data_IF_479394988357
#
_entry.id   IF_479394988357
#
_cell.length_a   1.000
_cell.length_b   1.000
_cell.length_c   1.000
_cell.angle_alpha   90.00
_cell.angle_beta   90.00
_cell.angle_gamma   90.00
#
_symmetry.space_group_name_H-M   'P 1'
#
loop_
_entity.id
_entity.type
_entity.pdbx_description
1 polymer ?
#
# COMPACT_ATOMS: atom_id res chain seq x y z
N UNK A 1 -8.94 -1.52 54.88
CA UNK A 1 -9.39 -3.17 54.31
C UNK A 1 -10.60 -2.77 53.24
N UNK A 2 -9.51 -3.15 52.20
CA UNK A 2 -9.95 -4.21 51.40
C UNK A 2 -11.15 -4.40 50.80
N UNK A 3 -11.93 -4.72 49.49
CA UNK A 3 -11.78 -5.00 48.28
C UNK A 3 -12.38 -4.24 47.38
N UNK A 4 -12.08 -4.60 46.04
CA UNK A 4 -12.06 -5.09 45.02
C UNK A 4 -13.23 -5.73 44.66
N UNK A 5 -14.16 -6.40 43.43
CA UNK A 5 -13.67 -6.02 42.32
C UNK A 5 -14.71 -6.14 41.55
N UNK A 6 -15.63 -5.84 40.54
CA UNK A 6 -16.40 -6.48 39.66
C UNK A 6 -15.93 -5.74 38.44
N UNK A 7 -15.29 -6.75 37.80
CA UNK A 7 -14.98 -6.02 35.98
C UNK A 7 -16.27 -6.21 35.46
N UNK A 8 -16.43 -4.91 34.46
CA UNK A 8 -17.36 -4.57 33.51
C UNK A 8 -17.13 -5.28 32.32
N UNK A 9 -17.89 -6.58 32.14
CA UNK A 9 -17.51 -7.40 30.90
C UNK A 9 -17.77 -6.30 29.50
N UNK A 10 -16.47 -6.78 28.81
CA UNK A 10 -16.32 -6.20 27.66
C UNK A 10 -17.43 -6.98 26.51
N UNK A 11 -18.67 -6.47 25.74
CA UNK A 11 -19.64 -6.73 25.16
C UNK A 11 -18.46 -6.88 23.77
N UNK A 12 -18.71 -8.40 23.55
CA UNK A 12 -18.47 -8.76 22.28
C UNK A 12 -18.68 -8.24 20.52
N UNK A 13 -18.68 -7.69 19.53
CA UNK A 13 -19.60 -7.16 18.97
C UNK A 13 -19.92 -6.49 17.67
N UNK A 14 -18.72 -4.99 18.28
CA UNK A 14 -19.17 -3.53 17.90
C UNK A 14 -17.56 -3.60 16.62
N UNK A 15 -18.46 -3.20 15.76
CA UNK A 15 -17.05 -3.16 14.25
C UNK A 15 -16.04 -1.78 15.02
N UNK A 16 -14.45 -2.23 14.69
CA UNK A 16 -13.69 -0.30 15.59
C UNK A 16 -13.95 -0.11 14.08
N UNK A 17 -14.32 1.10 14.63
CA UNK A 17 -14.56 2.35 13.38
C UNK A 17 -13.45 2.64 13.68
N UNK A 18 -12.16 2.69 13.41
CA UNK A 18 -11.02 3.93 13.23
C UNK A 18 -11.27 4.90 12.33
N UNK A 19 -12.06 5.91 13.41
CA UNK A 19 -12.15 7.59 12.96
C UNK A 19 -10.56 8.02 12.55
N UNK A 20 -10.13 7.36 11.69
CA UNK A 20 -8.66 8.22 10.99
C UNK A 20 -8.70 9.53 10.06
N UNK A 21 -8.78 10.68 11.23
CA UNK A 21 -8.73 11.98 10.54
C UNK A 21 -7.58 11.74 9.57
N UNK A 22 -7.72 11.86 8.31
CA UNK A 22 -6.55 12.40 7.27
C UNK A 22 -5.82 13.53 7.59
N UNK A 23 -4.87 12.93 9.10
CA UNK A 23 -4.00 14.38 9.13
C UNK A 23 -2.72 14.51 8.19
N UNK A 24 -2.63 15.31 7.40
CA UNK A 24 -1.52 15.35 5.91
C UNK A 24 -0.84 14.50 5.63
N UNK A 25 -1.35 14.16 3.87
CA UNK A 25 -0.44 13.51 3.29
C UNK A 25 1.08 13.74 3.26
N UNK A 26 1.98 12.86 3.30
CA UNK A 26 3.18 12.92 3.61
C UNK A 26 3.74 13.61 2.07
N UNK A 27 4.11 14.92 1.62
CA UNK A 27 4.18 14.93 0.28
C UNK A 27 5.41 14.91 -0.55
N UNK A 28 6.09 14.42 -0.25
CA UNK A 28 6.99 13.50 -0.77
C UNK A 28 6.72 12.15 -1.44
N UNK A 29 5.45 11.44 -0.90
CA UNK A 29 5.28 10.39 -0.99
C UNK A 29 4.39 10.34 -2.39
N UNK A 30 4.67 10.19 -3.57
CA UNK A 30 3.80 10.52 -5.09
C UNK A 30 3.72 8.80 -5.65
N UNK A 31 2.87 9.22 -6.48
CA UNK A 31 2.76 7.63 -7.80
C UNK A 31 4.07 7.41 -8.41
N UNK A 32 5.18 8.65 -8.83
CA UNK A 32 6.08 8.43 -9.17
C UNK A 32 7.36 8.21 -8.62
N UNK A 33 7.04 7.81 -7.51
CA UNK A 33 8.20 7.18 -6.14
C UNK A 33 8.14 6.02 -6.70
N UNK A 34 8.60 5.63 -7.42
CA UNK A 34 8.69 4.45 -8.43
C UNK A 34 9.60 4.27 -9.11
N UNK A 35 10.51 3.03 -9.31
CA UNK A 35 11.72 3.27 -10.90
C UNK A 35 10.76 3.14 -11.73
N UNK A 36 11.40 3.26 -12.73
CA UNK A 36 10.83 2.89 -14.54
C UNK A 36 10.62 1.47 -14.87
N UNK A 37 11.03 0.89 -14.08
CA UNK A 37 10.96 -0.48 -14.52
C UNK A 37 9.71 -0.78 -14.17
N UNK A 38 8.91 -0.42 -13.15
CA UNK A 38 6.90 -0.49 -12.90
C UNK A 38 6.22 0.03 -13.69
N UNK A 39 6.46 1.13 -14.37
CA UNK A 39 6.41 1.88 -15.44
C UNK A 39 6.02 0.97 -16.94
N UNK A 40 7.05 0.55 -16.86
CA UNK A 40 7.37 -0.35 -18.06
C UNK A 40 6.52 -1.20 -18.26
N UNK A 41 6.87 -2.45 -17.05
CA UNK A 41 5.86 -3.15 -16.54
C UNK A 41 4.12 -3.42 -16.55
N UNK A 42 3.85 -1.94 -16.52
CA UNK A 42 2.84 -1.80 -16.27
C UNK A 42 2.08 -1.01 -18.22
N UNK A 43 2.68 -0.81 -18.33
CA UNK A 43 3.29 -0.82 -19.84
C UNK A 43 2.72 -2.42 -21.06
N UNK A 44 3.42 -2.98 -20.42
CA UNK A 44 3.71 -4.47 -21.00
C UNK A 44 1.99 -5.22 -20.57
N UNK A 45 1.87 -5.12 -19.44
CA UNK A 45 0.55 -5.77 -19.07
C UNK A 45 -1.58 -5.20 -19.80
N UNK A 46 -0.87 -3.46 -19.53
CA UNK A 46 -1.65 -2.92 -20.34
C UNK A 46 -1.73 -3.38 -21.38
N UNK A 47 -0.57 -3.12 -22.54
CA UNK A 47 -0.64 -3.97 -23.83
C UNK A 47 -0.71 -5.26 -24.10
N UNK A 48 -0.82 -6.19 -23.29
CA UNK A 48 -1.23 -7.13 -23.44
C UNK A 48 -2.86 -7.83 -23.02
N UNK A 49 -3.22 -6.42 -22.72
CA UNK A 49 -4.74 -6.70 -22.10
C UNK A 49 -5.29 -7.41 -21.05
N UNK A 50 -4.26 -7.92 -20.06
CA UNK A 50 -4.10 -7.86 -18.47
C UNK A 50 -4.37 -7.40 -17.32
N UNK A 51 -4.29 -6.25 -17.76
CA UNK A 51 -4.29 -5.30 -16.17
C UNK A 51 -5.37 -5.07 -15.41
N UNK A 52 -6.83 -6.31 -15.93
CA UNK A 52 -8.05 -6.14 -15.47
C UNK A 52 -7.91 -7.87 -14.66
N UNK A 53 -6.60 -8.12 -14.71
CA UNK A 53 -6.42 -10.04 -14.40
C UNK A 53 -6.28 -9.75 -12.57
N UNK A 54 -6.80 -10.38 -12.10
CA UNK A 54 -6.79 -10.31 -10.63
C UNK A 54 -5.51 -11.34 -10.18
N UNK A 55 -4.76 -10.60 -9.14
CA UNK A 55 -3.65 -10.71 -8.58
C UNK A 55 -3.63 -10.59 -6.84
N UNK A 56 -2.80 -11.64 -6.34
CA UNK A 56 -2.77 -11.36 -4.91
C UNK A 56 -0.74 -11.66 -4.41
N UNK A 57 -0.77 -10.36 -3.50
CA UNK A 57 1.08 -10.31 -3.67
C UNK A 57 0.82 -10.35 -2.01
N UNK A 58 2.09 -10.92 -1.17
CA UNK A 58 2.46 -11.18 -0.41
C UNK A 58 3.70 -10.60 0.28
N UNK A 59 3.44 -9.42 1.15
CA UNK A 59 4.72 -8.78 1.65
C UNK A 59 5.19 -9.42 2.75
N UNK A 60 6.34 -10.38 2.69
CA UNK A 60 6.99 -10.70 4.06
C UNK A 60 8.85 -10.48 4.01
N UNK A 61 9.39 -10.67 4.90
CA UNK A 61 10.97 -10.69 4.86
C UNK A 61 11.24 -11.74 4.89
N UNK A 62 12.81 -12.13 4.92
CA UNK A 62 13.52 -13.63 4.43
C UNK A 62 14.36 -13.90 6.37
N UNK A 63 14.75 -12.83 6.94
CA UNK A 63 15.62 -12.93 8.04
C UNK A 63 15.28 -11.41 9.01
N UNK A 64 15.34 -11.89 9.86
CA UNK A 64 15.71 -10.71 11.47
C UNK A 64 16.59 -10.10 11.32
N UNK A 65 16.40 -8.27 10.99
CA UNK A 65 16.85 -7.25 10.92
C UNK A 65 17.72 -7.44 12.11
N UNK A 66 19.45 -6.85 12.24
CA UNK A 66 20.95 -6.43 12.90
C UNK A 66 20.87 -8.35 13.86
N UNK A 67 20.37 -9.28 13.07
CA UNK A 67 20.48 -10.76 13.99
C UNK A 67 19.46 -10.75 15.14
N UNK A 68 18.39 -9.92 15.22
CA UNK A 68 17.59 -10.03 16.28
C UNK A 68 16.92 -11.44 16.24
N UNK A 69 16.17 -11.54 17.34
CA UNK A 69 15.35 -13.05 17.44
C UNK A 69 13.79 -12.56 17.09
N UNK A 70 13.39 -11.41 17.56
CA UNK A 70 11.81 -10.95 16.74
C UNK A 70 12.24 -9.31 16.00
N UNK A 71 10.57 -9.25 15.47
CA UNK A 71 10.93 -7.81 14.63
C UNK A 71 9.50 -7.84 14.94
N UNK A 72 9.11 -5.81 15.05
CA UNK A 72 8.17 -5.06 15.14
C UNK A 72 7.99 -4.82 14.04
N UNK A 73 6.94 -4.79 13.59
CA UNK A 73 5.66 -4.96 12.01
C UNK A 73 5.32 -2.81 12.38
N UNK A 74 5.98 -2.02 11.74
CA UNK A 74 5.60 -0.28 11.44
C UNK A 74 5.31 0.12 10.35
N UNK A 75 4.60 0.73 9.79
CA UNK A 75 4.36 1.42 8.93
C UNK A 75 3.19 1.45 8.06
N UNK A 76 2.46 0.99 8.69
CA UNK A 76 0.99 0.33 8.54
C UNK A 76 0.09 1.99 7.99
N UNK A 77 0.16 2.75 8.85
CA UNK A 77 -0.48 4.11 8.45
C UNK A 77 -0.20 5.27 7.05
N UNK A 78 1.15 5.12 6.95
CA UNK A 78 2.10 5.80 5.83
C UNK A 78 1.28 4.85 4.63
N UNK A 79 1.49 3.74 4.57
CA UNK A 79 0.76 2.98 3.31
C UNK A 79 -0.68 3.02 2.82
N UNK A 80 -1.21 3.35 3.87
CA UNK A 80 -2.66 3.85 4.06
C UNK A 80 -3.11 4.51 3.55
N UNK A 81 -1.97 6.03 4.05
CA UNK A 81 -2.40 7.23 3.56
C UNK A 81 -2.10 7.15 1.63
N UNK A 82 -0.70 6.30 1.26
CA UNK A 82 -0.70 6.39 0.16
C UNK A 82 -1.68 6.02 -1.16
N UNK A 83 -1.82 4.87 -0.65
CA UNK A 83 -2.91 4.32 -1.34
C UNK A 83 -4.24 5.30 -1.35
N UNK A 84 -4.70 6.05 -0.07
CA UNK A 84 -5.77 6.70 -0.45
C UNK A 84 -5.25 8.02 -1.70
N UNK A 85 -4.41 8.66 -1.72
CA UNK A 85 -4.18 9.48 -2.17
C UNK A 85 -3.09 9.07 -4.02
N UNK A 86 -3.49 8.14 -3.94
CA UNK A 86 -2.44 7.36 -5.57
C UNK A 86 -3.12 7.92 -6.49
N UNK A 87 -2.90 8.78 -7.70
CA UNK A 87 -2.91 9.52 -8.45
C UNK A 87 -1.98 9.88 -9.05
N UNK A 88 -1.83 10.09 -10.69
CA UNK A 88 -0.67 10.15 -11.74
C UNK A 88 -1.06 12.01 -11.81
N UNK A 89 -0.47 13.07 -11.41
CA UNK A 89 -0.18 14.24 -11.86
C UNK A 89 -0.05 14.61 -13.04
N UNK A 90 -0.80 15.65 -13.82
CA UNK A 90 -0.31 16.10 -14.99
C UNK A 90 1.07 16.32 -15.42
N UNK A 91 2.05 17.02 -14.25
CA UNK A 91 3.19 16.90 -14.65
C UNK A 91 4.11 15.44 -14.76
N UNK A 92 3.47 14.40 -13.73
CA UNK A 92 4.04 13.24 -13.44
C UNK A 92 3.82 12.52 -15.11
N UNK A 93 2.60 13.13 -15.84
CA UNK A 93 2.61 11.94 -17.52
C UNK A 93 3.10 12.81 -17.86
N UNK A 94 3.71 14.57 -18.42
CA UNK A 94 4.78 14.99 -18.70
C UNK A 94 5.99 14.50 -18.88
N UNK A 95 6.36 14.45 -17.51
CA UNK A 95 7.50 13.84 -17.19
C UNK A 95 7.47 12.41 -17.67
N UNK A 96 6.68 11.50 -17.37
CA UNK A 96 6.81 10.36 -17.99
C UNK A 96 6.75 10.12 -19.49
N UNK A 97 6.08 11.28 -19.86
CA UNK A 97 6.07 11.07 -21.96
C UNK A 97 7.70 11.17 -22.11
N UNK A 98 8.47 11.74 -21.45
CA UNK A 98 10.00 12.42 -21.89
C UNK A 98 11.14 10.85 -21.71
N UNK A 99 10.89 10.44 -20.63
CA UNK A 99 11.71 8.78 -20.17
C UNK A 99 11.15 7.79 -21.07
N UNK A 100 9.91 7.83 -21.37
CA UNK A 100 9.63 6.30 -22.03
C UNK A 100 9.93 6.50 -23.48
N UNK A 101 10.23 5.39 -24.04
CA UNK A 101 10.29 5.33 -25.24
C UNK A 101 9.22 6.01 -25.85
N UNK A 102 9.90 6.94 -27.28
CA UNK A 102 8.96 7.52 -28.14
C UNK A 102 7.79 6.45 -28.69
N UNK A 103 8.04 5.45 -28.88
CA UNK A 103 7.29 4.30 -29.79
C UNK A 103 5.97 3.94 -28.67
N UNK A 104 6.11 4.38 -27.36
CA UNK A 104 4.72 4.10 -26.69
C UNK A 104 3.53 4.67 -27.07
N UNK A 105 2.46 3.54 -26.24
CA UNK A 105 1.35 4.10 -26.70
C UNK A 105 1.04 5.10 -26.33
N UNK A 106 0.24 6.50 -26.81
CA UNK A 106 -0.50 7.52 -26.01
C UNK A 106 -1.75 6.94 -25.03
N UNK A 107 -2.39 6.23 -25.69
CA UNK A 107 -3.63 5.68 -24.85
C UNK A 107 -2.97 5.13 -23.73
N UNK A 108 -1.93 4.62 -23.07
CA UNK A 108 -1.24 4.48 -22.10
C UNK A 108 -1.56 5.65 -21.24
N UNK A 109 -0.91 7.05 -21.17
CA UNK A 109 -0.62 7.49 -20.71
C UNK A 109 -2.23 8.20 -20.02
N UNK A 110 -2.93 7.85 -20.88
CA UNK A 110 -4.46 8.08 -20.84
C UNK A 110 -5.03 7.60 -19.56
N UNK A 111 -4.67 6.27 -19.82
CA UNK A 111 -4.98 5.24 -19.04
C UNK A 111 -4.19 5.42 -17.56
N UNK A 112 -3.04 6.04 -17.84
CA UNK A 112 -2.48 6.34 -16.04
C UNK A 112 -3.06 7.73 -15.44
N UNK A 113 -3.79 8.34 -15.86
CA UNK A 113 -4.92 9.20 -15.56
C UNK A 113 -5.88 8.49 -14.69
N UNK A 114 -6.57 7.29 -15.18
CA UNK A 114 -7.60 7.01 -14.97
C UNK A 114 -7.36 6.13 -13.32
N UNK A 115 -5.88 5.54 -13.19
CA UNK A 115 -5.65 4.82 -12.17
C UNK A 115 -5.64 5.13 -10.53
N UNK A 116 -6.79 4.45 -9.87
CA UNK A 116 -6.83 4.80 -8.58
C UNK A 116 -6.35 3.39 -7.86
N UNK A 117 -6.28 3.17 -6.25
CA UNK A 117 -5.94 2.29 -5.31
C UNK A 117 -7.45 1.87 -4.69
N UNK A 118 -8.59 2.13 -5.44
CA UNK A 118 -10.03 2.01 -4.43
C UNK A 118 -10.44 0.38 -4.64
N UNK A 119 -9.81 -0.30 -6.35
CA UNK A 119 -10.11 -1.28 -5.91
C UNK A 119 -9.18 -2.44 -5.24
N UNK A 120 -8.08 -1.93 -4.46
CA UNK A 120 -7.33 -2.83 -3.73
C UNK A 120 -8.12 -3.28 -2.81
N UNK A 121 -8.10 -4.30 -2.39
CA UNK A 121 -8.41 -5.00 -1.03
C UNK A 121 -6.86 -5.31 -0.02
N UNK A 122 -6.95 -4.55 0.75
CA UNK A 122 -5.68 -4.56 1.90
C UNK A 122 -6.15 -5.40 3.58
N UNK A 123 -5.08 -6.52 3.46
CA UNK A 123 -5.17 -7.14 4.52
C UNK A 123 -3.80 -7.17 5.81
N UNK A 124 -3.80 -6.50 6.64
CA UNK A 124 -2.25 -6.47 7.39
C UNK A 124 -2.57 -6.66 8.71
N UNK A 125 -1.07 -7.31 9.26
CA UNK A 125 -0.82 -7.41 10.66
C UNK A 125 -0.76 -6.04 11.42
N UNK A 126 -1.49 -5.79 12.57
CA UNK A 126 -1.34 -4.85 13.50
C UNK A 126 -0.40 -4.24 13.57
N UNK A 127 -0.36 -3.08 13.34
CA UNK A 127 0.97 -2.32 14.00
C UNK A 127 1.56 -1.95 15.21
N UNK A 128 2.66 -2.23 15.61
CA UNK A 128 3.22 -2.31 17.06
C UNK A 128 3.41 -4.17 17.26
N UNK A 129 2.81 -5.02 16.49
CA UNK A 129 2.85 -6.37 16.49
C UNK A 129 4.47 -7.12 16.55
N UNK A 130 4.88 -8.21 17.34
CA UNK A 130 5.50 -8.94 16.80
C UNK A 130 5.58 -9.73 15.44
N UNK A 131 6.42 -9.79 14.85
CA UNK A 131 6.24 -10.19 13.42
C UNK A 131 7.73 -11.39 12.87
N UNK A 132 7.39 -12.23 12.27
CA UNK A 132 8.94 -13.29 12.05
C UNK A 132 8.94 -13.81 10.79
N UNK A 133 10.04 -13.80 10.42
CA UNK A 133 9.86 -14.49 9.03
C UNK A 133 9.48 -15.11 8.28
N UNK A 134 9.30 -14.84 6.59
CA UNK A 134 8.57 -15.75 6.17
C UNK A 134 7.29 -15.86 6.07
N UNK A 135 6.73 -15.16 7.22
CA UNK A 135 5.01 -15.21 7.57
C UNK A 135 4.71 -13.86 6.81
N UNK A 136 3.60 -13.80 6.15
CA UNK A 136 3.15 -12.18 5.34
C UNK A 136 2.52 -11.64 6.42
N UNK A 137 2.89 -10.32 6.21
CA UNK A 137 3.02 -9.33 6.55
C UNK A 137 1.47 -8.14 6.02
N UNK A 138 1.85 -7.86 5.14
CA UNK A 138 0.59 -7.40 4.07
C UNK A 138 0.17 -8.30 3.14
N UNK A 139 -1.36 -8.40 2.49
CA UNK A 139 -1.81 -9.27 1.79
C UNK A 139 -3.08 -8.26 1.02
#
# INVERSE_FOLDING_TARGET
ATNMSDHGALKEGEPFQTKTAVTGSNGVVQALLTDLYQITMAYAYWKSGKMNDDSIFDLYFRKNPFNGEFTIFAGLEECVKLLQSFHFSESDIEYLKTVMPSTTDPDFFAYLKTLSAKDILLTAVPEGEVVFPKIPLVT
#
